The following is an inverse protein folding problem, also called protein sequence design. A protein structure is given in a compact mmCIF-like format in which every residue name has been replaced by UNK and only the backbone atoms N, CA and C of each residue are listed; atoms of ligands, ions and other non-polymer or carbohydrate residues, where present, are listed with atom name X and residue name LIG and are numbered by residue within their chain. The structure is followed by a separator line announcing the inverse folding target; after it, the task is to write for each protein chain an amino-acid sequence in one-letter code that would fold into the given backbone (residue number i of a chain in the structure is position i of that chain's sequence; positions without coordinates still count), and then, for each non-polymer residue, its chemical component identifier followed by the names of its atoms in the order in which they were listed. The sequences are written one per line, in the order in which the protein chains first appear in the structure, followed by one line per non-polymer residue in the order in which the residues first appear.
data_IF_507432481100
#
_entry.id   IF_507432481100
#
_cell.length_a   1.000
_cell.length_b   1.000
_cell.length_c   1.000
_cell.angle_alpha   90.00
_cell.angle_beta   90.00
_cell.angle_gamma   90.00
#
_symmetry.space_group_name_H-M   'P 1'
#
loop_
_entity.id
_entity.type
_entity.pdbx_description
1 polymer ?
#
# COMPACT_ATOMS: atom_id res chain seq x y z
N UNK A 1 -1.85 54.39 -13.52
CA UNK A 1 -1.34 53.95 -12.70
C UNK A 1 -2.07 52.12 -12.28
N UNK A 2 -1.13 51.00 -12.72
CA UNK A 2 -1.75 49.91 -13.09
C UNK A 2 -1.74 49.54 -11.63
N UNK A 3 -2.99 49.03 -11.58
CA UNK A 3 -3.39 48.23 -10.07
C UNK A 3 -3.39 46.61 -10.24
N UNK A 4 -2.38 46.59 -9.01
CA UNK A 4 -1.96 44.74 -8.81
C UNK A 4 -3.45 43.93 -8.99
N UNK A 5 -3.00 42.42 -9.70
CA UNK A 5 -3.93 41.75 -9.63
C UNK A 5 -3.99 41.03 -8.48
N UNK A 6 -5.41 40.73 -7.93
CA UNK A 6 -5.85 39.69 -7.11
C UNK A 6 -7.03 39.37 -7.31
N UNK A 7 -7.88 38.12 -7.26
CA UNK A 7 -8.66 38.03 -7.45
C UNK A 7 -10.23 38.64 -7.02
N UNK A 8 -10.16 39.30 -5.77
CA UNK A 8 -10.88 40.00 -5.71
C UNK A 8 -11.35 41.60 -5.82
N UNK A 9 -9.84 41.64 -7.16
CA UNK A 9 -9.83 43.08 -8.01
C UNK A 9 -10.78 42.60 -8.91
N UNK A 10 -11.41 41.44 -9.83
CA UNK A 10 -11.74 40.85 -10.50
C UNK A 10 -13.33 40.96 -10.48
N UNK A 11 -14.09 40.78 -8.90
CA UNK A 11 -15.50 40.54 -8.98
C UNK A 11 -15.68 42.07 -8.50
N UNK A 12 -15.12 43.13 -8.31
CA UNK A 12 -15.25 44.31 -7.99
C UNK A 12 -15.14 45.08 -9.31
N UNK A 13 -14.27 45.05 -10.34
CA UNK A 13 -13.79 45.30 -11.47
C UNK A 13 -15.09 44.86 -12.08
N UNK A 14 -15.59 43.68 -12.30
CA UNK A 14 -16.91 43.29 -13.05
C UNK A 14 -17.90 43.65 -12.87
N UNK A 15 -18.29 44.09 -11.09
CA UNK A 15 -19.67 44.84 -10.51
C UNK A 15 -19.33 46.27 -11.20
N UNK A 16 -18.14 46.95 -11.35
CA UNK A 16 -18.03 48.04 -11.24
C UNK A 16 -18.13 48.53 -12.93
N UNK A 17 -17.37 47.91 -13.99
CA UNK A 17 -16.95 48.26 -15.15
C UNK A 17 -17.82 47.22 -16.23
N UNK A 18 -18.46 45.69 -15.84
CA UNK A 18 -19.28 45.01 -16.43
C UNK A 18 -20.46 44.49 -15.64
N UNK A 19 -21.28 45.49 -15.04
CA UNK A 19 -22.67 45.54 -15.15
C UNK A 19 -23.88 43.86 -15.46
N UNK A 20 -23.17 43.72 -17.06
CA UNK A 20 -24.45 42.83 -17.41
C UNK A 20 -24.05 41.74 -17.42
N UNK A 21 -22.44 41.34 -17.19
CA UNK A 21 -21.95 40.19 -16.97
C UNK A 21 -22.24 40.11 -15.67
N UNK A 22 -21.68 40.94 -14.33
CA UNK A 22 -21.63 40.88 -12.87
C UNK A 22 -23.46 40.38 -12.98
N UNK A 23 -24.33 40.96 -13.10
CA UNK A 23 -25.94 40.46 -12.91
C UNK A 23 -25.86 39.01 -13.68
N UNK A 24 -25.11 38.64 -14.55
CA UNK A 24 -25.60 37.63 -15.38
C UNK A 24 -24.88 36.25 -14.17
N UNK A 25 -23.81 36.82 -13.37
CA UNK A 25 -23.14 36.16 -12.51
C UNK A 25 -23.90 36.07 -11.45
N UNK A 26 -24.54 36.60 -10.81
CA UNK A 26 -25.30 36.82 -9.24
C UNK A 26 -26.46 36.08 -9.62
N UNK A 27 -27.37 36.26 -10.71
CA UNK A 27 -28.22 35.62 -11.35
C UNK A 27 -28.65 34.00 -11.77
N UNK A 28 -27.19 33.45 -12.13
CA UNK A 28 -26.27 32.62 -12.00
C UNK A 28 -25.98 32.13 -10.58
N UNK A 29 -25.60 33.06 -9.84
CA UNK A 29 -25.60 32.28 -8.53
C UNK A 29 -26.80 32.32 -7.65
N UNK A 30 -28.24 32.17 -7.59
CA UNK A 30 -29.47 32.49 -7.57
C UNK A 30 -30.16 31.33 -8.09
N UNK A 31 -30.03 29.86 -7.76
CA UNK A 31 -30.80 28.89 -7.46
C UNK A 31 -30.44 28.00 -6.86
N UNK A 32 -30.76 27.75 -5.51
CA UNK A 32 -30.34 26.56 -5.11
C UNK A 32 -30.67 25.40 -5.81
N UNK A 33 -30.02 25.00 -5.69
CA UNK A 33 -29.99 23.66 -6.55
C UNK A 33 -30.22 22.76 -5.32
N UNK A 34 -31.23 21.82 -5.16
CA UNK A 34 -31.45 20.56 -4.34
C UNK A 34 -31.03 20.16 -5.13
N UNK A 35 -29.48 20.13 -5.48
CA UNK A 35 -28.66 18.62 -5.85
C UNK A 35 -28.57 18.27 -4.26
N UNK A 36 -28.53 17.04 -4.20
CA UNK A 36 -27.90 16.02 -2.96
C UNK A 36 -26.99 16.22 -3.54
N UNK A 37 -25.82 16.62 -2.12
CA UNK A 37 -24.71 16.52 -2.37
C UNK A 37 -24.33 15.16 -2.87
N UNK A 38 -24.31 14.65 -4.19
CA UNK A 38 -23.25 13.91 -4.24
C UNK A 38 -21.74 13.86 -3.87
N UNK A 39 -21.54 13.65 -2.95
CA UNK A 39 -19.77 13.83 -2.69
C UNK A 39 -19.31 13.11 -3.71
N UNK A 40 -18.85 13.92 -4.66
CA UNK A 40 -17.58 13.74 -5.57
C UNK A 40 -16.52 13.91 -4.66
N UNK A 41 -16.09 12.72 -3.42
CA UNK A 41 -15.89 12.84 -2.56
C UNK A 41 -13.84 13.70 -3.44
N UNK A 42 -13.83 14.50 -3.30
CA UNK A 42 -12.75 15.30 -3.40
C UNK A 42 -11.42 14.88 -2.27
N UNK A 43 -11.15 13.68 -2.56
CA UNK A 43 -9.89 13.37 -1.43
C UNK A 43 -9.39 14.71 -1.36
N UNK A 44 -9.36 14.81 0.01
CA UNK A 44 -8.10 16.21 0.76
C UNK A 44 -6.58 15.61 0.33
N UNK A 45 -5.86 16.42 -0.13
CA UNK A 45 -4.76 16.63 -0.65
C UNK A 45 -3.73 15.53 0.37
N UNK A 46 -3.75 15.75 1.91
CA UNK A 46 -3.78 14.63 2.99
C UNK A 46 -4.06 12.85 2.53
N UNK A 47 -5.51 12.82 1.80
CA UNK A 47 -5.61 11.76 1.83
C UNK A 47 -5.20 11.17 0.27
N UNK A 48 -4.15 11.76 -0.86
CA UNK A 48 -3.95 10.79 -2.12
C UNK A 48 -2.91 10.48 -1.57
N UNK A 49 -2.08 10.45 -0.18
CA UNK A 49 -0.22 10.11 -0.12
C UNK A 49 -0.78 8.66 0.25
N UNK A 50 -2.07 8.20 0.51
CA UNK A 50 -2.06 6.99 1.53
C UNK A 50 -1.48 5.95 0.55
N UNK A 51 -2.02 6.07 -0.66
CA UNK A 51 -1.21 5.06 -1.33
C UNK A 51 0.33 5.30 -2.18
N UNK A 52 1.10 5.84 -1.72
CA UNK A 52 2.11 5.85 -1.72
C UNK A 52 3.21 5.61 -0.61
N UNK A 53 2.52 5.43 0.66
CA UNK A 53 3.30 5.36 1.87
C UNK A 53 3.24 3.63 2.04
N UNK A 54 4.45 3.24 2.31
CA UNK A 54 4.87 1.90 2.65
C UNK A 54 3.85 1.45 3.48
N UNK A 55 3.46 0.08 3.69
CA UNK A 55 3.17 -0.19 4.60
C UNK A 55 3.55 -0.27 6.11
N UNK A 56 2.94 -0.39 7.36
CA UNK A 56 3.57 -0.09 8.32
C UNK A 56 4.02 -1.62 8.66
N UNK A 57 5.43 -1.37 9.68
CA UNK A 57 6.26 -2.35 10.34
C UNK A 57 5.55 -3.64 10.67
N UNK A 58 4.24 -2.98 10.99
CA UNK A 58 3.46 -4.12 11.96
C UNK A 58 2.40 -4.83 11.59
N UNK A 59 2.14 -3.84 9.89
CA UNK A 59 0.61 -4.17 9.41
C UNK A 59 0.34 -5.62 9.02
N UNK A 60 -0.62 -5.86 9.12
CA UNK A 60 -0.74 -7.48 8.73
C UNK A 60 -0.69 -7.96 7.41
N UNK A 61 -0.89 -6.62 6.33
CA UNK A 61 -0.43 -6.66 4.89
C UNK A 61 1.18 -6.89 4.80
N UNK A 62 1.61 -6.36 5.43
CA UNK A 62 3.17 -6.75 5.29
C UNK A 62 3.64 -8.03 5.67
N UNK A 63 2.74 -8.02 6.88
CA UNK A 63 3.58 -9.73 7.10
C UNK A 63 2.83 -10.71 6.57
N UNK A 64 1.58 -10.94 6.19
CA UNK A 64 1.29 -11.44 4.64
C UNK A 64 2.24 -11.85 4.01
N UNK A 65 2.67 -11.16 2.64
CA UNK A 65 3.08 -10.47 1.84
C UNK A 65 4.82 -10.90 2.43
N UNK A 66 5.66 -10.89 3.53
CA UNK A 66 6.85 -10.86 4.27
C UNK A 66 6.99 -12.83 3.91
N UNK A 67 5.49 -13.18 4.36
CA UNK A 67 5.34 -14.33 5.03
C UNK A 67 5.41 -15.81 3.67
N UNK A 68 4.79 -15.26 2.73
CA UNK A 68 4.64 -15.60 0.81
C UNK A 68 5.94 -15.49 0.59
N UNK A 69 6.66 -14.45 1.02
CA UNK A 69 8.42 -14.66 0.62
C UNK A 69 8.84 -15.62 0.78
N UNK A 70 8.77 -15.88 2.53
CA UNK A 70 9.73 -16.55 3.14
C UNK A 70 9.16 -18.13 2.97
N UNK A 71 7.89 -18.73 2.37
CA UNK A 71 7.43 -19.19 2.15
C UNK A 71 8.12 -20.08 0.59
N UNK A 72 7.80 -19.19 -0.47
CA UNK A 72 8.82 -19.00 -1.32
C UNK A 72 10.50 -20.07 -1.74
N UNK A 73 10.98 -18.76 -0.32
CA UNK A 73 12.40 -19.23 -0.19
C UNK A 73 12.00 -20.41 0.30
N UNK A 74 12.11 -21.21 1.37
CA UNK A 74 12.00 -21.82 1.58
C UNK A 74 11.59 -23.41 0.98
N UNK A 75 10.63 -23.15 0.34
CA UNK A 75 9.65 -24.29 -0.29
C UNK A 75 10.11 -24.93 -1.91
N UNK A 76 10.94 -23.56 -2.46
CA UNK A 76 11.31 -23.51 -4.05
C UNK A 76 13.06 -23.33 -3.41
N UNK A 77 13.58 -23.82 -2.50
CA UNK A 77 14.82 -23.66 -2.27
C UNK A 77 15.95 -22.74 -2.61
N UNK A 78 15.28 -21.50 -2.47
CA UNK A 78 16.03 -20.12 -3.45
C UNK A 78 16.70 -20.00 -2.12
N UNK A 79 17.58 -19.02 -2.81
CA UNK A 79 19.24 -18.72 -2.63
C UNK A 79 18.50 -17.57 -1.53
N UNK A 80 18.81 -17.13 -0.62
CA UNK A 80 18.32 -16.33 0.39
C UNK A 80 18.83 -14.82 0.40
N UNK A 81 19.60 -14.61 -0.66
CA UNK A 81 20.47 -13.58 -1.16
C UNK A 81 19.76 -12.79 -2.47
N UNK A 82 18.64 -13.94 -3.06
CA UNK A 82 17.76 -13.39 -3.90
C UNK A 82 16.63 -12.24 -3.80
N UNK A 83 16.42 -11.93 -2.22
CA UNK A 83 15.63 -11.18 -1.54
C UNK A 83 16.16 -9.40 -1.85
N UNK A 84 18.05 -9.34 -2.34
CA UNK A 84 18.53 -8.41 -2.27
C UNK A 84 19.14 -8.07 -3.69
N UNK A 85 18.53 -8.67 -4.56
CA UNK A 85 18.26 -8.83 -5.85
C UNK A 85 17.37 -7.59 -6.33
N UNK A 86 18.05 -6.89 -7.22
CA UNK A 86 17.68 -5.85 -7.62
C UNK A 86 15.93 -5.97 -8.80
N UNK A 87 16.28 -7.41 -9.72
CA UNK A 87 15.10 -7.71 -10.59
C UNK A 87 13.95 -7.57 -9.62
N UNK A 88 14.42 -9.07 -8.75
CA UNK A 88 13.68 -9.44 -7.98
C UNK A 88 13.25 -8.16 -6.65
N UNK A 89 13.69 -7.60 -6.34
CA UNK A 89 12.79 -5.66 -5.64
C UNK A 89 12.12 -5.31 -6.57
N UNK A 90 12.45 -5.46 -8.09
CA UNK A 90 11.31 -4.66 -8.72
C UNK A 90 10.48 -5.54 -9.28
N UNK A 91 10.31 -6.44 -9.28
CA UNK A 91 8.93 -7.33 -9.59
C UNK A 91 8.09 -7.20 -8.64
N UNK A 92 8.68 -7.52 -7.77
CA UNK A 92 7.53 -7.19 -6.21
C UNK A 92 7.04 -5.78 -5.56
N UNK A 93 7.98 -4.84 -6.32
CA UNK A 93 7.47 -3.50 -6.40
C UNK A 93 6.03 -3.07 -7.47
N UNK A 94 6.27 -3.79 -8.64
CA UNK A 94 5.26 -3.98 -9.40
C UNK A 94 4.49 -4.68 -9.00
N UNK A 95 3.85 -5.55 -8.44
CA UNK A 95 3.30 -6.49 -7.77
C UNK A 95 2.68 -5.57 -6.75
N UNK A 96 2.75 -4.83 -5.92
CA UNK A 96 2.55 -4.71 -4.55
C UNK A 96 3.98 -3.14 -4.56
N UNK A 97 3.36 -1.95 -4.85
CA UNK A 97 3.90 -0.77 -4.57
C UNK A 97 4.56 -0.10 -3.04
N UNK A 98 3.24 -0.85 -2.37
CA UNK A 98 3.83 -0.35 -0.69
C UNK A 98 4.55 -1.45 -0.12
N UNK A 99 4.62 -2.36 -0.48
CA UNK A 99 5.58 -3.75 0.12
C UNK A 99 7.10 -3.33 -0.25
N UNK A 100 7.49 -2.75 1.21
CA UNK A 100 8.77 -3.29 1.45
C UNK A 100 9.71 -4.48 2.26
N UNK A 101 10.30 -4.92 1.15
CA UNK A 101 10.68 -6.17 1.76
C UNK A 101 12.24 -6.14 2.72
N UNK A 102 12.12 -7.02 3.71
CA UNK A 102 13.08 -7.18 4.30
C UNK A 102 14.36 -7.30 3.94
N UNK A 103 15.81 -6.77 4.62
CA UNK A 103 17.19 -7.53 4.42
C UNK A 103 16.75 -9.09 4.42
N UNK A 104 18.09 -9.51 4.21
CA UNK A 104 18.41 -10.69 4.40
C UNK A 104 18.49 -11.62 5.44
N UNK A 105 19.47 -10.69 6.04
CA UNK A 105 19.29 -11.04 7.79
C UNK A 105 18.04 -11.11 8.09
N UNK A 106 16.70 -10.61 8.30
CA UNK A 106 15.51 -11.25 8.75
C UNK A 106 15.20 -12.42 8.57
N UNK A 107 15.11 -12.55 6.87
CA UNK A 107 14.69 -14.13 6.96
C UNK A 107 15.50 -14.89 6.98
N UNK A 108 17.27 -14.61 7.27
CA UNK A 108 17.97 -15.71 7.56
C UNK A 108 17.80 -16.13 9.49
N UNK A 109 17.93 -14.90 9.96
CA UNK A 109 17.48 -15.11 11.59
C UNK A 109 16.23 -15.19 12.38
N UNK A 110 15.25 -14.48 11.64
CA UNK A 110 14.13 -14.64 12.36
C UNK A 110 13.39 -15.19 11.31
N UNK A 111 12.69 -15.57 9.90
CA UNK A 111 11.61 -15.77 8.88
C UNK A 111 11.57 -16.97 8.54
N UNK A 112 12.12 -17.36 8.31
CA UNK A 112 13.14 -18.69 8.45
C UNK A 112 12.92 -19.55 9.54
N UNK A 113 13.74 -19.54 10.61
CA UNK A 113 13.41 -19.76 11.77
C UNK A 113 12.71 -20.24 12.54
N UNK A 114 11.48 -19.34 12.09
CA UNK A 114 10.12 -19.12 12.77
C UNK A 114 9.49 -19.94 12.31
N UNK A 115 9.43 -20.25 10.77
CA UNK A 115 8.56 -20.92 9.94
C UNK A 115 9.19 -22.57 10.19
N UNK A 116 10.46 -22.32 10.31
CA UNK A 116 11.00 -24.41 10.56
C UNK A 116 10.24 -24.64 12.10
N UNK A 117 10.16 -23.71 13.05
CA UNK A 117 9.48 -23.91 14.47
C UNK A 117 8.10 -24.58 14.14
N UNK A 118 7.70 -23.62 13.63
CA UNK A 118 6.04 -23.75 13.46
C UNK A 118 6.33 -25.00 12.69
N UNK A 119 6.71 -25.37 11.43
CA UNK A 119 6.35 -26.57 10.72
C UNK A 119 7.10 -27.94 11.89
N UNK A 120 8.00 -28.00 12.17
CA UNK A 120 8.54 -29.06 13.24
C UNK A 120 7.32 -29.28 14.29
N UNK A 121 7.44 -27.81 14.70
CA UNK A 121 5.97 -28.51 15.84
C UNK A 121 4.25 -28.83 15.16
N UNK A 122 4.13 -28.86 14.28
CA UNK A 122 2.94 -29.64 13.15
C UNK A 122 2.94 -31.11 12.84
N UNK A 123 4.35 -30.83 12.64
CA UNK A 123 5.12 -32.39 11.93
C UNK A 123 5.02 -33.34 13.23
N UNK A 124 5.44 -32.68 14.51
CA UNK A 124 5.70 -33.29 15.83
C UNK A 124 4.30 -33.64 16.04
N UNK A 125 3.47 -33.21 15.91
CA UNK A 125 1.84 -33.17 16.63
C UNK A 125 1.27 -34.04 15.52
N UNK A 126 1.37 -33.95 14.46
CA UNK A 126 1.01 -35.36 13.15
C UNK A 126 1.67 -36.70 13.58
N UNK A 127 2.57 -36.59 13.81
CA UNK A 127 3.86 -38.21 14.40
C UNK A 127 3.03 -38.31 15.59
N UNK A 128 2.79 -37.86 16.41
CA UNK A 128 1.92 -38.35 17.89
C UNK A 128 1.15 -38.68 17.55
N UNK A 129 0.13 -38.40 16.91
CA UNK A 129 -1.49 -38.52 17.02
C UNK A 129 -1.46 -40.04 15.73
N UNK A 130 -0.45 -40.74 15.33
CA UNK A 130 -0.38 -41.74 14.86
C UNK A 130 -0.03 -43.27 15.26
N UNK A 131 -0.79 -44.40 15.34
CA UNK A 131 -0.23 -45.26 16.07
C UNK A 131 0.97 -46.07 14.96
N UNK A 132 1.19 -46.36 14.20
CA UNK A 132 2.61 -46.94 13.14
C UNK A 132 2.79 -45.47 12.46
N UNK A 133 4.52 -45.35 12.35
CA UNK A 133 4.69 -44.29 11.64
C UNK A 133 6.40 -45.19 10.90
N UNK A 134 6.79 -44.83 9.42
CA UNK A 134 7.31 -45.22 9.15
C UNK A 134 9.08 -44.26 8.79
N UNK A 135 10.08 -44.19 9.20
CA UNK A 135 10.91 -43.28 8.76
C UNK A 135 12.14 -43.87 7.68
N UNK A 136 12.28 -43.00 7.04
CA UNK A 136 13.95 -43.96 5.91
C UNK A 136 15.11 -42.72 5.89
N UNK A 137 16.04 -43.01 6.55
CA UNK A 137 16.88 -42.17 6.45
C UNK A 137 18.40 -42.73 5.37
N UNK A 138 18.32 -41.51 4.60
CA UNK A 138 19.32 -41.76 3.80
C UNK A 138 20.55 -41.01 4.12
N UNK A 139 21.36 -41.47 3.92
CA UNK A 139 22.85 -40.85 4.39
C UNK A 139 23.76 -41.93 2.93
N UNK A 140 24.46 -40.43 2.32
CA UNK A 140 25.23 -40.77 1.52
C UNK A 140 26.83 -40.35 1.53
#
# INVERSE_FOLDING_TARGET
MARSGNTSNLMAHSRNNHKPLYSQLRTSASKPIKAKPQAQDQLTISLTFGPCQPYSRHGKRLKKLTDSVTRSLVKDELEMYLVQKDGFRQMLKTFDKRYEIPDQSYFSHTAVPELFAITTKRVAEQVAAVKYFASTTDSW
#
